data_IF_198887745537
#
_entry.id   IF_198887745537
#
_cell.length_a   1.000
_cell.length_b   1.000
_cell.length_c   1.000
_cell.angle_alpha   90.00
_cell.angle_beta   90.00
_cell.angle_gamma   90.00
#
_symmetry.space_group_name_H-M   'P 1'
#
loop_
_entity.id
_entity.type
_entity.pdbx_description
1 polymer ?
#
# COMPACT_ATOMS: atom_id res chain seq x y z
N UNK A 1 -14.00 112.33 -151.67
CA UNK A 1 -13.94 111.66 -152.65
C UNK A 1 -13.52 110.30 -152.38
N UNK A 2 -14.33 108.81 -151.76
CA UNK A 2 -14.07 107.79 -152.05
C UNK A 2 -14.98 107.75 -153.72
N UNK A 3 -14.28 107.33 -154.38
CA UNK A 3 -14.95 107.08 -155.67
C UNK A 3 -16.06 105.92 -156.00
N UNK A 4 -17.09 106.43 -155.38
CA UNK A 4 -17.98 105.00 -155.20
C UNK A 4 -18.10 103.74 -155.99
N UNK A 5 -17.22 103.06 -156.29
CA UNK A 5 -17.07 101.82 -157.55
C UNK A 5 -18.56 101.13 -157.89
N UNK A 6 -19.58 102.23 -158.48
CA UNK A 6 -20.81 101.20 -158.69
C UNK A 6 -20.83 100.21 -159.50
N UNK A 7 -20.98 99.11 -158.81
CA UNK A 7 -21.34 97.81 -160.00
C UNK A 7 -22.24 97.75 -160.64
N UNK A 8 -22.24 96.57 -161.86
CA UNK A 8 -22.91 96.19 -162.86
C UNK A 8 -24.61 96.01 -161.64
N UNK A 9 -25.52 96.52 -162.27
CA UNK A 9 -26.65 96.37 -161.54
C UNK A 9 -27.50 94.91 -161.44
N UNK A 10 -27.29 93.84 -162.53
CA UNK A 10 -27.15 92.98 -163.08
C UNK A 10 -26.30 91.57 -161.33
N UNK A 11 -27.16 91.18 -160.28
CA UNK A 11 -26.81 90.65 -159.42
C UNK A 11 -25.75 89.27 -159.34
N UNK A 12 -24.86 88.85 -160.89
CA UNK A 12 -24.34 88.63 -161.37
C UNK A 12 -22.73 88.65 -161.70
N UNK A 13 -23.40 90.31 -162.42
CA UNK A 13 -22.53 90.64 -163.59
C UNK A 13 -21.39 90.68 -162.48
N UNK A 14 -21.91 92.09 -161.63
CA UNK A 14 -21.49 92.60 -160.10
C UNK A 14 -19.80 93.46 -160.47
N UNK A 15 -19.25 93.61 -161.98
CA UNK A 15 -18.62 94.26 -162.73
C UNK A 15 -18.53 95.95 -162.30
N UNK A 16 -17.48 96.09 -162.05
CA UNK A 16 -17.19 97.96 -161.54
C UNK A 16 -17.08 98.60 -163.06
N UNK A 17 -18.37 99.12 -163.17
CA UNK A 17 -18.27 100.37 -164.19
C UNK A 17 -17.19 101.67 -164.15
N UNK A 18 -16.79 102.18 -165.28
CA UNK A 18 -15.96 102.92 -165.35
C UNK A 18 -16.91 104.08 -164.68
N UNK A 19 -15.90 105.31 -164.31
CA UNK A 19 -16.36 106.55 -163.75
C UNK A 19 -17.15 106.82 -164.91
N UNK A 20 -17.78 107.83 -165.10
CA UNK A 20 -18.31 108.77 -165.97
C UNK A 20 -17.27 110.02 -166.61
N UNK A 21 -17.11 109.51 -167.73
CA UNK A 21 -15.97 110.34 -168.94
C UNK A 21 -15.98 112.11 -168.38
N UNK A 22 -14.90 112.71 -168.74
CA UNK A 22 -14.97 114.44 -168.00
C UNK A 22 -15.59 115.14 -168.97
N UNK A 23 -16.72 114.53 -169.76
CA UNK A 23 -18.06 115.08 -170.13
C UNK A 23 -19.43 114.80 -169.82
N UNK A 24 -18.96 114.42 -168.20
CA UNK A 24 -20.45 114.41 -167.61
C UNK A 24 -21.33 113.56 -167.96
N UNK A 25 -21.63 112.67 -168.57
CA UNK A 25 -22.84 111.38 -169.17
C UNK A 25 -23.34 110.62 -167.55
N UNK A 26 -25.01 109.97 -168.21
CA UNK A 26 -25.31 109.48 -167.28
C UNK A 26 -24.35 107.94 -167.02
N UNK A 27 -24.27 107.88 -165.34
CA UNK A 27 -23.57 106.76 -164.99
C UNK A 27 -24.24 105.68 -165.94
N UNK A 28 -23.27 104.69 -166.20
CA UNK A 28 -23.94 103.17 -166.48
C UNK A 28 -24.40 102.71 -165.56
N UNK A 29 -25.58 101.99 -165.33
CA UNK A 29 -25.93 100.97 -164.46
C UNK A 29 -25.52 99.45 -164.99
N UNK A 30 -25.35 99.07 -166.16
CA UNK A 30 -24.86 98.03 -166.25
C UNK A 30 -23.74 97.53 -167.44
N UNK A 31 -22.83 96.54 -166.91
CA UNK A 31 -21.49 96.69 -167.57
C UNK A 31 -21.60 96.14 -169.22
N UNK A 32 -21.17 97.53 -169.77
CA UNK A 32 -21.46 96.81 -171.44
C UNK A 32 -20.48 95.71 -172.38
N UNK A 33 -19.67 95.37 -171.54
CA UNK A 33 -18.54 94.44 -172.54
C UNK A 33 -18.90 93.16 -172.21
N UNK A 34 -19.28 92.66 -170.90
CA UNK A 34 -20.02 91.72 -171.16
C UNK A 34 -21.21 91.27 -171.57
N UNK A 35 -21.46 89.57 -172.43
CA UNK A 35 -21.96 89.27 -172.91
C UNK A 35 -22.41 87.85 -172.05
N UNK A 36 -23.72 87.69 -172.09
CA UNK A 36 -24.21 86.56 -171.75
C UNK A 36 -24.35 85.18 -172.53
N UNK A 37 -24.67 83.81 -172.16
CA UNK A 37 -25.10 82.81 -173.23
C UNK A 37 -26.28 83.18 -173.82
N UNK A 38 -25.96 83.27 -175.42
CA UNK A 38 -27.54 84.00 -176.35
C UNK A 38 -26.84 85.42 -177.00
N UNK A 39 -25.69 86.02 -176.66
CA UNK A 39 -25.45 87.71 -176.82
C UNK A 39 -26.20 88.44 -176.14
N UNK A 40 -26.93 87.87 -174.55
CA UNK A 40 -27.75 89.17 -173.75
C UNK A 40 -26.52 89.79 -173.27
N UNK A 41 -27.14 91.20 -172.88
CA UNK A 41 -26.77 92.28 -172.12
C UNK A 41 -26.79 92.44 -170.74
N UNK A 42 -26.51 92.54 -169.84
CA UNK A 42 -26.15 92.46 -168.38
C UNK A 42 -28.10 93.53 -167.87
N UNK A 43 -27.88 94.31 -168.83
CA UNK A 43 -29.20 95.06 -168.42
C UNK A 43 -30.61 93.73 -168.59
N UNK A 44 -30.56 93.10 -170.03
CA UNK A 44 -31.54 92.33 -169.88
C UNK A 44 -31.38 90.90 -169.33
N UNK A 45 -30.56 90.85 -169.01
CA UNK A 45 -30.49 89.77 -167.47
C UNK A 45 -31.07 89.98 -166.48
N UNK A 46 -30.20 91.72 -165.92
CA UNK A 46 -31.16 92.04 -164.89
C UNK A 46 -32.52 92.16 -164.74
N UNK A 47 -33.42 92.45 -166.02
CA UNK A 47 -34.80 92.44 -165.92
C UNK A 47 -35.17 91.28 -165.97
N UNK A 48 -34.65 90.42 -166.59
CA UNK A 48 -35.32 88.69 -166.40
C UNK A 48 -35.03 88.01 -164.78
N UNK A 49 -34.03 88.74 -164.22
CA UNK A 49 -33.55 88.54 -162.75
C UNK A 49 -35.46 89.09 -162.10
N UNK A 50 -35.27 90.11 -162.52
CA UNK A 50 -36.30 91.44 -161.35
C UNK A 50 -38.13 90.31 -161.71
N UNK A 51 -37.69 89.67 -163.04
CA UNK A 51 -39.26 89.56 -163.97
C UNK A 51 -39.45 88.28 -162.88
N UNK A 52 -38.29 87.57 -162.53
CA UNK A 52 -38.07 86.16 -161.74
C UNK A 52 -38.28 86.13 -160.54
N UNK A 53 -38.05 87.61 -159.97
CA UNK A 53 -38.60 87.20 -158.69
C UNK A 53 -39.85 88.43 -158.33
N UNK A 54 -40.32 88.98 -159.11
CA UNK A 54 -41.78 89.67 -159.62
C UNK A 54 -42.68 87.83 -159.58
N UNK A 55 -42.56 87.02 -160.12
CA UNK A 55 -42.76 85.80 -160.78
C UNK A 55 -43.17 84.86 -159.31
N UNK A 56 -41.65 84.77 -158.88
CA UNK A 56 -41.61 83.98 -157.71
C UNK A 56 -42.74 84.66 -156.24
N UNK A 57 -43.39 86.01 -156.28
CA UNK A 57 -44.25 86.47 -155.09
C UNK A 57 -43.34 87.25 -154.18
N UNK A 58 -41.61 87.23 -154.54
CA UNK A 58 -41.10 87.62 -153.79
C UNK A 58 -40.55 89.28 -153.89
N UNK A 59 -41.65 89.84 -155.01
CA UNK A 59 -41.49 91.55 -155.17
C UNK A 59 -42.89 91.72 -154.58
N UNK A 60 -43.54 91.27 -153.87
CA UNK A 60 -45.22 91.43 -153.25
C UNK A 60 -44.44 92.28 -152.03
N UNK A 61 -44.52 93.17 -151.90
CA UNK A 61 -43.48 94.50 -150.71
C UNK A 61 -43.91 93.53 -149.17
N UNK A 62 -42.69 93.94 -148.50
CA UNK A 62 -42.22 93.30 -147.31
C UNK A 62 -43.46 93.85 -145.93
N UNK A 63 -44.39 94.05 -146.32
CA UNK A 63 -45.69 94.78 -145.66
C UNK A 63 -46.13 93.12 -145.33
N UNK A 64 -46.17 91.67 -145.87
CA UNK A 64 -46.96 91.31 -145.54
C UNK A 64 -46.30 90.09 -144.52
N UNK A 65 -45.23 89.99 -144.89
CA UNK A 65 -44.41 89.11 -143.80
C UNK A 65 -43.79 89.81 -142.84
N UNK A 66 -44.02 91.33 -142.66
CA UNK A 66 -43.99 92.12 -141.50
C UNK A 66 -45.70 91.71 -140.92
N UNK A 67 -46.65 91.90 -141.03
CA UNK A 67 -47.88 91.95 -140.45
C UNK A 67 -47.83 90.30 -139.34
N UNK A 68 -47.44 89.47 -140.59
CA UNK A 68 -47.58 87.88 -139.85
C UNK A 68 -46.63 87.70 -138.95
N UNK A 69 -45.47 88.48 -138.96
CA UNK A 69 -44.14 88.60 -138.25
C UNK A 69 -44.04 89.53 -136.80
N UNK A 70 -45.38 90.49 -136.88
CA UNK A 70 -45.74 91.01 -135.86
C UNK A 70 -47.03 90.46 -135.36
N UNK A 71 -47.89 89.62 -135.68
CA UNK A 71 -48.90 88.96 -134.95
C UNK A 71 -48.04 87.65 -134.04
N UNK A 72 -47.60 87.50 -134.79
CA UNK A 72 -46.69 86.07 -134.14
C UNK A 72 -45.47 86.45 -133.19
N UNK A 73 -45.20 87.81 -133.30
CA UNK A 73 -44.75 88.60 -132.10
C UNK A 73 -45.52 88.69 -131.03
N UNK A 74 -46.87 89.50 -131.10
CA UNK A 74 -48.07 89.37 -130.23
C UNK A 74 -48.68 88.72 -129.85
N UNK A 75 -48.58 86.92 -130.22
CA UNK A 75 -49.10 85.89 -129.67
C UNK A 75 -47.42 85.28 -129.52
N UNK A 76 -46.11 85.19 -128.95
CA UNK A 76 -45.61 85.17 -128.06
C UNK A 76 -44.96 86.28 -126.93
N UNK A 77 -45.65 87.58 -127.48
CA UNK A 77 -45.97 88.13 -125.98
C UNK A 77 -46.78 87.83 -125.10
N UNK A 78 -48.04 87.40 -125.80
CA UNK A 78 -48.87 86.89 -125.01
C UNK A 78 -49.34 85.58 -124.36
N UNK A 79 -47.98 84.48 -124.59
CA UNK A 79 -47.65 83.36 -123.51
C UNK A 79 -46.41 83.36 -123.05
N UNK A 80 -45.83 84.91 -122.81
CA UNK A 80 -44.85 85.08 -122.11
C UNK A 80 -45.32 85.51 -120.78
N UNK A 81 -46.09 85.60 -120.63
CA UNK A 81 -46.83 86.13 -119.26
C UNK A 81 -47.06 84.85 -118.05
N UNK A 82 -48.19 84.29 -119.28
CA UNK A 82 -48.41 82.28 -118.63
C UNK A 82 -47.56 81.38 -118.76
N UNK A 83 -46.23 81.87 -118.85
CA UNK A 83 -45.04 80.75 -118.85
C UNK A 83 -44.34 81.15 -117.78
N UNK A 84 -44.36 82.90 -117.58
CA UNK A 84 -43.60 83.21 -116.08
C UNK A 84 -44.14 82.82 -115.13
N UNK A 85 -45.60 83.00 -115.03
CA UNK A 85 -46.54 82.29 -114.46
C UNK A 85 -46.73 81.36 -113.54
N UNK A 86 -46.09 80.12 -114.67
CA UNK A 86 -46.02 78.99 -114.24
C UNK A 86 -44.83 78.30 -114.19
N UNK A 87 -43.56 79.33 -114.69
CA UNK A 87 -42.06 79.49 -114.26
C UNK A 87 -42.43 79.54 -112.34
N UNK A 88 -43.21 81.04 -112.21
CA UNK A 88 -42.87 80.95 -110.82
C UNK A 88 -44.09 79.73 -110.08
N UNK A 89 -44.55 79.53 -110.40
CA UNK A 89 -45.34 78.48 -109.39
C UNK A 89 -44.67 77.22 -109.27
N UNK A 90 -43.74 76.70 -110.55
CA UNK A 90 -42.90 75.68 -110.47
C UNK A 90 -41.76 76.07 -109.88
N UNK A 91 -41.14 77.20 -109.50
CA UNK A 91 -40.12 77.71 -108.56
C UNK A 91 -40.79 77.58 -107.29
N UNK A 92 -41.73 77.89 -106.82
CA UNK A 92 -42.35 78.04 -105.80
C UNK A 92 -42.95 76.50 -105.11
N UNK A 93 -43.04 75.83 -106.15
CA UNK A 93 -43.24 74.47 -105.47
C UNK A 93 -42.09 73.49 -105.33
N UNK A 94 -40.50 73.94 -105.91
CA UNK A 94 -39.22 73.49 -106.07
C UNK A 94 -39.00 74.00 -104.68
N UNK A 95 -39.07 75.34 -103.93
CA UNK A 95 -39.02 75.94 -102.54
C UNK A 95 -39.65 75.02 -101.71
N UNK A 96 -41.03 74.71 -102.09
CA UNK A 96 -41.66 74.50 -100.50
C UNK A 96 -41.48 72.91 -100.29
N UNK A 97 -40.86 72.17 -101.88
CA UNK A 97 -40.27 70.69 -101.88
C UNK A 97 -38.81 70.60 -101.21
N UNK A 98 -38.22 71.84 -101.01
CA UNK A 98 -36.96 71.75 -100.71
C UNK A 98 -37.22 71.92 -99.04
N UNK A 99 -37.84 72.58 -99.12
CA UNK A 99 -38.53 72.81 -97.72
C UNK A 99 -39.30 71.35 -96.63
N UNK A 100 -40.27 70.91 -97.54
CA UNK A 100 -40.58 69.80 -96.66
C UNK A 100 -39.30 68.38 -96.24
N UNK A 101 -38.58 68.69 -97.68
CA UNK A 101 -37.48 67.43 -97.81
C UNK A 101 -36.27 67.88 -96.55
N UNK A 102 -36.14 69.13 -96.09
CA UNK A 102 -35.61 69.35 -95.06
C UNK A 102 -35.98 69.54 -93.84
N UNK A 103 -37.43 69.75 -93.85
CA UNK A 103 -38.58 69.62 -92.29
C UNK A 103 -38.43 67.85 -92.18
N UNK A 104 -38.53 67.15 -93.15
CA UNK A 104 -38.42 65.47 -93.21
C UNK A 104 -37.08 65.02 -92.65
N UNK A 105 -36.20 65.55 -93.20
CA UNK A 105 -34.55 64.97 -92.66
C UNK A 105 -34.38 65.58 -91.37
N UNK A 106 -34.72 66.80 -91.18
CA UNK A 106 -34.40 67.22 -89.36
C UNK A 106 -35.55 66.18 -88.14
N UNK A 107 -36.49 66.09 -88.69
CA UNK A 107 -37.55 65.31 -87.88
C UNK A 107 -37.06 63.81 -87.83
N UNK A 108 -36.90 63.47 -88.58
CA UNK A 108 -36.34 61.74 -88.80
C UNK A 108 -34.75 61.48 -88.01
N UNK A 109 -33.83 63.01 -88.42
CA UNK A 109 -32.03 62.98 -87.78
C UNK A 109 -32.44 63.64 -85.96
N UNK A 110 -33.54 64.12 -85.66
CA UNK A 110 -34.76 64.01 -84.27
C UNK A 110 -34.74 62.83 -83.67
N UNK A 111 -35.59 61.79 -84.66
CA UNK A 111 -36.57 60.94 -83.99
C UNK A 111 -34.84 60.22 -83.71
N UNK A 112 -34.02 59.62 -84.54
CA UNK A 112 -33.04 58.77 -84.23
C UNK A 112 -32.20 59.59 -83.27
N UNK A 113 -31.93 60.79 -82.85
CA UNK A 113 -31.40 61.14 -81.88
C UNK A 113 -31.95 61.02 -80.58
N UNK A 114 -33.47 60.19 -80.63
CA UNK A 114 -34.31 60.21 -79.40
C UNK A 114 -34.28 58.47 -79.20
N UNK A 115 -33.96 57.83 -80.51
CA UNK A 115 -33.74 56.50 -80.46
C UNK A 115 -32.74 56.17 -80.00
N UNK A 116 -31.67 56.74 -80.07
CA UNK A 116 -30.13 56.38 -79.50
C UNK A 116 -30.25 56.84 -78.01
N UNK A 117 -30.62 57.79 -77.71
CA UNK A 117 -30.56 58.60 -76.39
C UNK A 117 -31.99 57.16 -75.28
N UNK A 118 -32.48 57.32 -75.91
CA UNK A 118 -33.67 55.84 -75.10
C UNK A 118 -32.78 54.71 -75.20
N UNK A 119 -32.22 54.20 -76.31
CA UNK A 119 -31.34 53.06 -75.93
C UNK A 119 -29.95 52.94 -75.06
N UNK A 120 -29.65 54.33 -75.22
CA UNK A 120 -28.07 54.46 -73.44
C UNK A 120 -29.27 54.46 -72.47
N UNK A 121 -29.93 55.01 -72.67
CA UNK A 121 -30.59 55.09 -71.48
C UNK A 121 -31.56 53.35 -70.63
N UNK A 122 -32.00 52.88 -71.28
CA UNK A 122 -32.31 51.20 -71.46
C UNK A 122 -30.85 50.88 -71.25
N UNK A 123 -30.12 50.84 -71.63
CA UNK A 123 -29.01 50.02 -71.50
C UNK A 123 -28.43 50.51 -70.07
N UNK A 124 -28.02 51.60 -69.87
CA UNK A 124 -27.37 52.28 -68.59
C UNK A 124 -28.68 52.03 -67.51
N UNK A 125 -29.66 51.61 -67.34
CA UNK A 125 -30.45 50.99 -66.38
C UNK A 125 -30.26 49.46 -66.37
N UNK A 126 -30.47 48.74 -67.63
CA UNK A 126 -29.81 47.28 -67.50
C UNK A 126 -28.57 46.76 -66.73
N UNK A 127 -27.50 48.11 -67.18
CA UNK A 127 -26.28 47.74 -66.74
C UNK A 127 -26.52 48.22 -64.69
N UNK A 128 -27.16 49.38 -64.56
CA UNK A 128 -27.64 49.43 -63.16
C UNK A 128 -28.13 48.44 -62.37
N UNK A 129 -28.87 47.67 -62.88
CA UNK A 129 -29.96 46.86 -62.41
C UNK A 129 -28.72 45.30 -62.36
N UNK A 130 -28.21 45.22 -63.56
CA UNK A 130 -27.56 43.92 -62.96
C UNK A 130 -26.18 44.14 -61.80
N UNK A 131 -25.62 45.34 -61.86
CA UNK A 131 -24.58 46.03 -60.59
C UNK A 131 -25.46 45.75 -59.49
N UNK A 132 -26.99 46.40 -59.13
CA UNK A 132 -27.22 46.16 -57.76
C UNK A 132 -27.83 44.52 -57.30
N UNK A 133 -28.11 43.53 -58.44
CA UNK A 133 -28.78 42.15 -58.15
C UNK A 133 -26.88 41.74 -58.18
N UNK A 134 -26.22 41.79 -58.50
CA UNK A 134 -24.84 41.48 -58.02
C UNK A 134 -24.24 41.79 -57.09
N UNK A 135 -24.57 43.21 -56.33
CA UNK A 135 -24.10 43.40 -54.79
C UNK A 135 -25.00 42.71 -54.21
N UNK A 136 -26.23 42.79 -54.36
CA UNK A 136 -27.04 41.77 -53.79
C UNK A 136 -27.14 40.48 -53.28
N UNK A 137 -26.58 39.99 -54.32
CA UNK A 137 -25.85 38.64 -54.20
C UNK A 137 -24.66 38.39 -53.76
N UNK A 138 -23.55 39.16 -53.70
CA UNK A 138 -22.46 39.52 -52.86
C UNK A 138 -22.69 39.32 -51.48
N UNK A 139 -24.06 39.96 -50.86
CA UNK A 139 -24.02 40.45 -49.89
C UNK A 139 -24.57 39.51 -49.00
N UNK A 140 -25.64 38.82 -49.77
CA UNK A 140 -26.09 37.11 -49.25
C UNK A 140 -25.35 36.30 -49.16
N UNK A 141 -24.12 36.07 -49.91
CA UNK A 141 -23.35 35.36 -49.71
C UNK A 141 -22.43 35.70 -48.81
N UNK A 142 -21.90 37.20 -48.64
CA UNK A 142 -21.18 37.46 -47.62
C UNK A 142 -21.71 37.25 -45.92
N UNK A 143 -22.86 37.62 -45.81
CA UNK A 143 -24.54 37.12 -44.59
C UNK A 143 -24.15 35.35 -44.17
N UNK A 144 -24.39 34.78 -45.20
CA UNK A 144 -24.28 33.20 -45.09
C UNK A 144 -23.03 33.22 -44.73
N UNK A 145 -21.81 33.65 -45.26
CA UNK A 145 -20.62 32.68 -45.44
C UNK A 145 -20.36 33.22 -42.96
N UNK A 146 -20.97 34.48 -43.34
CA UNK A 146 -20.81 35.09 -41.82
C UNK A 146 -21.50 34.70 -40.81
N UNK A 147 -23.15 34.28 -40.86
CA UNK A 147 -23.65 33.31 -40.10
C UNK A 147 -23.51 31.84 -39.94
N UNK A 148 -22.23 31.36 -41.56
CA UNK A 148 -21.43 29.90 -40.84
C UNK A 148 -20.38 30.05 -40.04
N UNK A 149 -20.12 31.04 -40.13
CA UNK A 149 -18.68 31.13 -39.04
C UNK A 149 -18.85 31.52 -37.55
N UNK A 150 -19.83 32.23 -37.72
CA UNK A 150 -20.37 32.47 -36.50
C UNK A 150 -21.18 31.33 -35.99
N UNK A 151 -22.02 30.43 -36.61
CA UNK A 151 -22.30 29.04 -35.93
C UNK A 151 -21.36 27.58 -35.47
N UNK A 152 -20.25 27.80 -36.61
CA UNK A 152 -19.01 27.54 -36.14
C UNK A 152 -18.13 27.49 -34.82
N UNK A 153 -17.87 29.01 -34.97
CA UNK A 153 -17.57 30.04 -33.87
C UNK A 153 -18.35 29.16 -32.21
N UNK A 154 -19.75 29.72 -32.15
CA UNK A 154 -20.29 29.07 -30.94
C UNK A 154 -20.23 27.43 -30.30
N UNK A 155 -20.17 26.99 -31.95
CA UNK A 155 -19.92 25.06 -31.48
C UNK A 155 -18.76 24.89 -31.13
N UNK A 156 -17.41 25.43 -31.41
CA UNK A 156 -16.44 25.50 -30.56
C UNK A 156 -16.15 25.78 -29.24
N UNK A 157 -17.05 27.34 -29.26
CA UNK A 157 -16.83 27.27 -28.01
C UNK A 157 -18.16 26.53 -26.94
N UNK A 158 -19.21 26.44 -27.44
CA UNK A 158 -19.79 25.28 -26.22
C UNK A 158 -18.66 23.78 -26.56
N UNK A 159 -17.84 23.66 -27.43
CA UNK A 159 -17.44 22.08 -27.28
C UNK A 159 -16.16 22.53 -26.06
N UNK A 160 -15.55 23.96 -25.86
CA UNK A 160 -14.69 24.48 -25.08
C UNK A 160 -14.97 23.96 -24.00
N UNK A 161 -16.32 24.86 -23.87
CA UNK A 161 -17.28 24.94 -22.38
C UNK A 161 -17.02 23.47 -21.82
N UNK A 162 -17.61 22.52 -22.29
CA UNK A 162 -17.99 21.20 -22.25
C UNK A 162 -16.69 20.68 -21.63
N UNK A 163 -15.14 21.13 -22.23
CA UNK A 163 -14.47 20.22 -22.09
C UNK A 163 -13.66 21.03 -20.82
N UNK A 164 -13.97 22.17 -20.71
CA UNK A 164 -13.39 23.09 -19.21
C UNK A 164 -14.62 22.38 -18.11
N UNK A 165 -15.46 22.01 -18.42
CA UNK A 165 -16.19 21.49 -17.25
C UNK A 165 -15.76 20.15 -16.67
N UNK A 166 -15.59 18.81 -18.08
CA UNK A 166 -15.39 17.70 -17.54
C UNK A 166 -13.74 17.96 -17.23
N UNK A 167 -13.21 18.98 -17.51
CA UNK A 167 -11.92 18.87 -16.58
C UNK A 167 -11.26 19.39 -15.50
N UNK A 168 -12.89 20.15 -14.82
CA UNK A 168 -13.36 20.07 -13.58
C UNK A 168 -13.54 19.75 -12.80
N UNK A 169 -14.33 18.50 -13.09
CA UNK A 169 -15.39 17.15 -12.45
C UNK A 169 -13.85 16.38 -12.26
N UNK A 170 -13.09 15.93 -13.35
CA UNK A 170 -12.18 15.19 -13.35
C UNK A 170 -10.99 15.39 -12.64
N UNK A 171 -10.97 16.76 -12.22
CA UNK A 171 -9.54 17.69 -11.05
C UNK A 171 -10.29 17.44 -10.00
N UNK A 172 -11.91 17.46 -9.44
CA UNK A 172 -12.41 17.30 -8.71
C UNK A 172 -12.64 15.87 -7.91
N UNK A 173 -12.60 14.88 -9.01
CA UNK A 173 -12.72 13.32 -8.54
C UNK A 173 -10.95 12.83 -8.19
N UNK A 174 -10.19 13.58 -9.00
CA UNK A 174 -8.32 13.66 -8.67
C UNK A 174 -8.40 13.86 -7.24
N UNK A 175 -8.93 14.84 -6.62
CA UNK A 175 -8.66 15.02 -5.59
C UNK A 175 -9.17 14.61 -4.33
N UNK A 176 -10.28 14.45 -4.25
CA UNK A 176 -11.09 13.30 -3.97
C UNK A 176 -10.71 12.03 -3.96
N UNK A 177 -9.98 11.57 -4.84
CA UNK A 177 -9.43 10.37 -4.59
C UNK A 177 -7.52 10.62 -3.80
N UNK A 178 -7.20 11.36 -3.99
CA UNK A 178 -5.88 11.98 -3.22
C UNK A 178 -6.07 11.73 -1.35
N UNK A 179 -7.37 12.68 -1.44
CA UNK A 179 -7.80 12.80 0.09
C UNK A 179 -7.90 11.26 0.67
N UNK A 180 -9.07 10.86 0.03
CA UNK A 180 -8.93 9.21 0.26
C UNK A 180 -8.12 8.51 0.37
N UNK A 181 -6.89 8.51 -0.26
CA UNK A 181 -6.04 8.01 -0.54
C UNK A 181 -4.76 8.04 0.93
N UNK A 182 -4.71 9.46 1.21
CA UNK A 182 -4.34 10.20 2.28
C UNK A 182 -4.54 9.33 3.57
N UNK A 183 -6.07 9.37 3.70
CA UNK A 183 -7.19 8.82 5.04
C UNK A 183 -6.95 7.41 4.90
N UNK A 184 -6.95 6.39 3.97
CA UNK A 184 -6.29 5.20 4.01
C UNK A 184 -5.00 4.86 4.60
N UNK A 185 -3.80 5.66 3.99
CA UNK A 185 -2.76 5.62 4.71
C UNK A 185 -2.82 5.63 5.92
N UNK A 186 -2.79 6.64 6.46
CA UNK A 186 -3.20 7.13 7.85
C UNK A 186 -3.99 6.05 8.62
N UNK A 187 -4.78 5.73 8.14
CA UNK A 187 -5.46 4.42 8.92
C UNK A 187 -4.72 3.06 8.71
N UNK A 188 -3.73 2.85 7.80
CA UNK A 188 -2.71 1.72 7.45
C UNK A 188 -1.85 2.02 8.68
N UNK A 189 -1.55 2.98 8.50
CA UNK A 189 0.06 3.62 9.15
C UNK A 189 -0.68 3.25 11.02
N UNK A 190 -2.24 3.72 11.29
CA UNK A 190 -2.59 3.55 12.90
C UNK A 190 -2.55 2.02 12.80
N UNK A 191 -2.66 1.44 11.99
CA UNK A 191 -3.04 0.12 12.15
C UNK A 191 -1.44 -0.77 12.25
N UNK A 192 -0.86 -0.22 11.70
CA UNK A 192 0.50 -0.83 11.63
C UNK A 192 1.09 -0.88 12.87
N UNK A 193 1.03 0.77 13.54
CA UNK A 193 1.71 1.29 14.94
C UNK A 193 0.95 0.57 16.26
N UNK A 194 -0.21 0.17 16.27
CA UNK A 194 -1.52 -1.03 16.99
C UNK A 194 -1.04 -2.02 16.77
N UNK A 195 -0.78 -2.76 15.50
CA UNK A 195 0.11 -3.89 15.60
C UNK A 195 1.13 -4.35 16.22
N UNK A 196 2.25 -3.42 15.91
CA UNK A 196 3.62 -3.13 16.92
C UNK A 196 3.59 -3.13 18.08
N UNK A 197 2.55 -2.38 19.17
CA UNK A 197 2.32 -1.82 20.10
C UNK A 197 1.91 -3.52 20.64
N UNK A 198 0.62 -3.76 19.69
CA UNK A 198 0.32 -5.71 20.66
C UNK A 198 1.63 -6.12 20.21
N UNK A 199 2.21 -6.44 19.39
CA UNK A 199 3.43 -7.42 19.51
C UNK A 199 4.59 -7.03 20.56
N UNK A 200 4.88 -6.31 20.75
CA UNK A 200 5.58 -5.52 21.88
C UNK A 200 5.33 -5.68 23.36
N UNK A 201 3.78 -5.63 23.94
CA UNK A 201 3.07 -5.92 24.71
C UNK A 201 2.87 -8.12 24.90
N UNK A 202 2.84 -8.57 23.90
CA UNK A 202 2.68 -9.96 23.92
C UNK A 202 4.54 -10.46 23.79
N UNK A 203 5.34 -9.58 23.54
CA UNK A 203 6.53 -10.16 23.72
C UNK A 203 6.91 -10.21 25.51
N UNK A 204 6.83 -8.63 26.14
CA UNK A 204 6.94 -8.08 27.04
C UNK A 204 5.82 -9.21 28.27
N UNK A 205 4.42 -9.56 27.79
CA UNK A 205 3.79 -10.46 28.30
C UNK A 205 5.07 -12.10 28.48
N UNK A 206 5.18 -12.66 27.59
CA UNK A 206 5.67 -14.07 27.18
C UNK A 206 7.12 -13.70 27.71
N UNK A 207 8.08 -12.91 28.03
CA UNK A 207 9.34 -12.71 28.82
C UNK A 207 9.00 -12.58 29.97
N UNK A 208 7.67 -11.79 30.70
CA UNK A 208 7.24 -12.15 32.26
C UNK A 208 6.92 -13.46 32.89
N UNK A 209 5.86 -14.22 31.96
CA UNK A 209 5.67 -15.30 31.70
C UNK A 209 6.83 -16.58 31.88
N UNK A 210 8.12 -15.93 30.99
CA UNK A 210 9.38 -17.09 31.06
C UNK A 210 9.93 -16.52 32.35
N UNK A 211 10.59 -15.16 33.14
CA UNK A 211 10.52 -15.59 34.38
C UNK A 211 9.71 -16.23 35.60
N UNK A 212 8.58 -15.86 35.88
CA UNK A 212 7.68 -16.62 36.21
C UNK A 212 7.77 -17.87 36.43
N UNK A 213 7.81 -18.62 35.28
CA UNK A 213 8.12 -19.85 34.44
C UNK A 213 9.62 -20.45 35.22
N UNK A 214 10.40 -19.45 35.06
CA UNK A 214 11.95 -20.06 36.35
C UNK A 214 12.12 -19.94 37.45
N UNK A 215 11.34 -18.86 37.73
CA UNK A 215 10.47 -18.48 39.55
C UNK A 215 10.23 -20.15 40.05
N UNK A 216 8.97 -20.62 40.03
CA UNK A 216 8.22 -21.75 39.98
C UNK A 216 9.19 -22.84 39.99
N UNK A 217 10.29 -22.82 38.48
CA UNK A 217 11.02 -24.37 38.16
C UNK A 217 12.32 -24.34 39.61
N UNK A 218 12.44 -22.90 39.80
CA UNK A 218 13.82 -23.16 40.80
C UNK A 218 12.93 -22.69 42.83
N UNK A 219 11.56 -22.15 42.62
CA UNK A 219 11.29 -23.15 43.96
C UNK A 219 11.02 -24.32 43.50
N UNK A 220 10.48 -24.81 43.00
CA UNK A 220 10.05 -26.65 42.87
C UNK A 220 11.48 -27.44 43.05
N UNK A 221 12.56 -26.75 43.04
CA UNK A 221 13.32 -27.61 42.66
C UNK A 221 14.34 -27.93 44.12
N UNK A 222 14.41 -25.75 44.58
CA UNK A 222 14.85 -26.13 45.90
C UNK A 222 13.22 -26.94 47.07
N UNK A 223 12.29 -26.78 46.59
CA UNK A 223 11.45 -27.52 47.80
C UNK A 223 11.90 -29.08 47.31
N UNK A 224 12.04 -29.68 46.43
CA UNK A 224 12.74 -30.95 45.85
C UNK A 224 14.16 -31.18 46.42
N UNK A 225 15.25 -30.21 46.78
CA UNK A 225 16.33 -30.13 47.57
C UNK A 225 16.26 -30.35 49.00
N UNK A 226 15.29 -29.50 49.58
CA UNK A 226 14.32 -29.83 51.22
C UNK A 226 13.91 -31.01 51.34
N UNK A 227 13.81 -31.62 49.87
CA UNK A 227 12.39 -32.83 50.78
C UNK A 227 13.45 -34.27 50.61
N UNK A 228 14.63 -34.47 49.62
CA UNK A 228 15.47 -34.64 49.60
C UNK A 228 16.62 -34.57 51.06
N UNK A 229 17.06 -33.97 51.13
CA UNK A 229 17.66 -33.65 52.43
C UNK A 229 16.67 -34.00 54.10
N UNK A 230 15.49 -33.94 53.80
CA UNK A 230 14.46 -34.49 54.75
C UNK A 230 14.19 -35.88 54.82
N UNK A 231 14.73 -36.52 53.82
CA UNK A 231 14.64 -37.58 53.56
C UNK A 231 15.90 -38.05 54.07
N UNK A 232 17.37 -37.89 54.14
CA UNK A 232 18.33 -37.99 54.19
C UNK A 232 18.39 -37.86 55.80
N UNK A 233 18.03 -36.93 56.35
CA UNK A 233 17.47 -36.21 57.91
C UNK A 233 16.86 -37.73 58.52
N UNK A 234 15.85 -37.90 57.86
CA UNK A 234 15.32 -38.94 58.30
C UNK A 234 15.63 -40.10 58.44
N UNK A 235 17.03 -40.19 57.38
CA UNK A 235 17.47 -41.92 57.44
C UNK A 235 18.48 -41.60 58.73
N UNK A 236 19.26 -41.25 58.77
CA UNK A 236 19.86 -40.51 60.00
C UNK A 236 19.51 -40.57 60.68
N UNK A 237 18.09 -40.40 61.45
CA UNK A 237 17.75 -40.32 62.32
C UNK A 237 17.20 -41.32 62.70
N UNK A 238 16.54 -42.66 61.67
CA UNK A 238 16.20 -43.79 61.38
C UNK A 238 17.67 -44.80 62.31
N UNK A 239 18.77 -44.66 61.60
CA UNK A 239 20.30 -45.14 62.24
C UNK A 239 20.57 -44.69 63.11
N UNK A 240 20.17 -43.55 63.89
CA UNK A 240 20.61 -43.02 65.11
C UNK A 240 19.71 -43.69 66.16
N UNK A 241 18.23 -43.96 65.64
CA UNK A 241 17.57 -44.91 66.33
C UNK A 241 17.36 -46.06 66.59
N UNK A 242 18.24 -46.85 65.68
CA UNK A 242 18.91 -47.70 65.52
C UNK A 242 19.62 -48.77 66.63
N UNK A 243 20.97 -47.47 66.17
CA UNK A 243 22.01 -47.43 67.04
C UNK A 243 21.66 -47.22 68.80
N UNK A 244 21.04 -46.63 69.03
CA UNK A 244 20.40 -46.21 70.29
C UNK A 244 19.59 -47.37 70.84
N UNK A 245 18.63 -47.91 69.67
CA UNK A 245 17.55 -48.90 70.29
C UNK A 245 18.58 -50.23 70.37
N UNK A 246 20.12 -50.64 69.58
CA UNK A 246 20.67 -51.46 70.11
C UNK A 246 21.54 -51.51 70.85
N UNK A 247 21.83 -49.94 71.46
CA UNK A 247 22.98 -49.82 72.54
C UNK A 247 21.79 -50.18 73.87
N UNK A 248 20.89 -49.12 73.77
CA UNK A 248 19.98 -49.95 74.67
C UNK A 248 19.68 -51.59 75.25
N UNK A 249 19.09 -52.37 73.87
CA UNK A 249 19.53 -53.67 74.20
C UNK A 249 20.98 -54.29 74.69
N UNK A 250 21.66 -53.21 74.42
CA UNK A 250 23.06 -54.39 74.95
C UNK A 250 23.09 -53.99 76.09
N UNK A 251 22.98 -52.33 76.84
CA UNK A 251 22.35 -52.14 78.27
C UNK A 251 21.86 -53.29 79.16
N UNK A 252 20.63 -53.34 78.44
CA UNK A 252 19.46 -53.96 78.99
C UNK A 252 19.85 -55.80 79.16
N UNK A 253 20.82 -56.53 78.06
CA UNK A 253 21.68 -57.25 77.92
C UNK A 253 22.65 -57.51 79.45
N UNK A 254 23.53 -56.27 79.34
CA UNK A 254 24.18 -56.36 80.19
C UNK A 254 23.85 -56.11 81.79
N UNK A 255 22.40 -55.15 81.65
CA UNK A 255 22.02 -55.45 83.47
C UNK A 255 21.52 -56.39 83.79
N UNK A 256 21.33 -57.20 82.93
CA UNK A 256 20.05 -58.59 82.69
C UNK A 256 21.61 -59.34 83.24
N UNK A 257 22.72 -60.03 82.39
CA UNK A 257 23.82 -60.32 83.09
C UNK A 257 24.54 -59.80 84.30
N UNK A 258 24.75 -58.83 84.75
CA UNK A 258 24.77 -57.65 86.27
C UNK A 258 23.56 -58.56 87.17
N UNK A 259 22.23 -58.67 86.84
CA UNK A 259 21.45 -59.10 87.98
C UNK A 259 21.47 -60.31 88.00
N UNK A 260 21.99 -61.49 86.86
CA UNK A 260 22.17 -62.93 87.30
C UNK A 260 23.79 -63.24 87.77
N UNK A 261 24.47 -62.14 87.61
CA UNK A 261 25.44 -62.57 88.47
C UNK A 261 25.52 -62.27 89.51
N UNK A 262 24.39 -61.09 90.49
CA UNK A 262 24.31 -60.98 91.45
C UNK A 262 23.88 -62.00 92.41
N UNK A 263 22.07 -62.21 91.58
CA UNK A 263 21.58 -63.55 91.70
C UNK A 263 22.34 -64.83 92.13
N UNK A 264 23.70 -65.05 91.30
CA UNK A 264 24.56 -66.09 91.21
C UNK A 264 25.67 -65.86 92.49
N UNK A 265 25.72 -64.57 92.62
CA UNK A 265 26.56 -64.81 94.30
C UNK A 265 25.94 -64.26 95.63
N UNK A 266 24.49 -63.90 95.35
CA UNK A 266 23.44 -64.41 96.87
C UNK A 266 23.71 -66.02 96.92
N UNK A 267 23.41 -66.86 96.01
CA UNK A 267 23.37 -68.17 95.85
C UNK A 267 24.33 -68.66 96.28
N UNK A 268 25.62 -68.57 95.99
CA UNK A 268 26.81 -69.04 96.50
C UNK A 268 27.11 -68.52 97.69
N UNK A 269 26.67 -66.65 98.61
CA UNK A 269 26.87 -66.84 99.74
C UNK A 269 25.84 -67.78 100.99
N UNK A 270 24.68 -67.76 100.24
CA UNK A 270 23.51 -68.91 101.00
C UNK A 270 24.05 -70.39 100.97
N UNK A 271 24.74 -70.94 100.26
CA UNK A 271 25.73 -72.17 99.94
C UNK A 271 26.29 -71.95 101.11
N UNK A 272 27.25 -70.85 100.88
CA UNK A 272 28.42 -70.60 102.01
C UNK A 272 28.14 -70.57 103.29
N UNK A 273 26.81 -70.15 103.51
CA UNK A 273 26.51 -70.28 105.37
C UNK A 273 25.72 -71.87 105.55
N UNK A 274 24.96 -71.81 104.70
CA UNK A 274 24.44 -73.50 104.71
C UNK A 274 25.65 -74.48 105.05
N UNK A 275 26.69 -74.42 104.52
CA UNK A 275 28.02 -74.68 104.91
C UNK A 275 28.59 -74.66 106.08
N UNK A 276 28.67 -73.46 106.35
CA UNK A 276 29.09 -72.94 108.01
C UNK A 276 27.97 -73.25 108.87
N UNK A 277 26.72 -73.34 108.41
CA UNK A 277 26.03 -73.78 109.25
C UNK A 277 26.15 -75.10 109.76
N UNK A 278 26.00 -76.08 108.65
CA UNK A 278 26.63 -77.86 108.67
C UNK A 278 28.20 -78.32 109.31
N UNK A 279 28.95 -77.04 109.17
CA UNK A 279 30.38 -77.27 109.90
C UNK A 279 29.97 -77.07 111.29
N UNK A 280 29.38 -76.07 111.68
CA UNK A 280 29.00 -75.48 113.19
C UNK A 280 28.15 -77.04 113.77
N UNK A 281 27.62 -77.54 113.23
CA UNK A 281 26.70 -78.37 113.71
C UNK A 281 27.41 -79.56 114.07
N UNK A 282 28.64 -80.01 113.16
CA UNK A 282 29.56 -81.06 113.14
C UNK A 282 30.55 -80.57 114.19
N UNK A 283 30.75 -79.37 114.64
CA UNK A 283 31.69 -79.08 115.00
C UNK A 283 30.77 -79.05 116.95
N UNK A 284 29.51 -78.76 116.85
CA UNK A 284 29.08 -78.64 118.35
C UNK A 284 28.63 -80.40 118.51
N UNK A 285 28.45 -81.55 117.66
CA UNK A 285 28.75 -82.90 117.64
C UNK A 285 29.93 -83.36 118.39
N UNK A 286 31.09 -83.11 117.35
CA UNK A 286 32.24 -83.58 118.27
C UNK A 286 32.51 -83.29 119.62
N UNK A 287 32.08 -81.78 119.91
CA UNK A 287 32.14 -81.42 121.38
C UNK A 287 31.80 -82.62 121.83
N UNK A 288 30.68 -82.45 122.15
CA UNK A 288 29.53 -83.51 122.52
C UNK A 288 29.97 -84.96 122.91
N UNK A 289 30.50 -85.81 121.77
CA UNK A 289 31.08 -86.35 121.49
C UNK A 289 32.63 -86.62 122.68
N UNK A 290 33.59 -85.94 122.41
CA UNK A 290 34.56 -85.57 123.48
C UNK A 290 33.78 -85.19 124.56
N UNK A 291 33.17 -84.52 124.91
CA UNK A 291 32.78 -84.45 126.54
C UNK A 291 31.56 -85.63 127.15
N UNK A 292 31.42 -86.42 126.38
CA UNK A 292 30.83 -87.75 126.75
C UNK A 292 31.83 -89.01 126.98
N UNK A 293 32.55 -88.75 125.97
CA UNK A 293 34.07 -89.44 126.38
C UNK A 293 35.12 -88.85 127.30
N UNK A 294 35.24 -88.12 127.61
CA UNK A 294 35.65 -87.84 128.96
C UNK A 294 34.86 -88.17 129.76
N UNK A 295 33.45 -88.29 130.20
CA UNK A 295 32.80 -88.57 131.08
C UNK A 295 33.12 -89.75 131.57
N UNK A 296 33.20 -90.95 130.36
CA UNK A 296 32.96 -92.24 130.47
C UNK A 296 34.91 -92.38 130.76
N UNK A 297 35.43 -91.80 130.90
CA UNK A 297 37.13 -91.54 131.20
C UNK A 297 37.34 -91.25 132.95
N UNK A 298 36.09 -90.38 132.90
CA UNK A 298 36.40 -90.23 134.77
C UNK A 298 35.39 -91.07 135.31
N UNK A 299 34.47 -91.55 135.33
CA UNK A 299 33.91 -92.86 135.29
C UNK A 299 34.19 -93.94 135.72
N UNK A 300 35.32 -94.21 134.66
CA UNK A 300 35.76 -95.32 134.66
C UNK A 300 37.30 -95.12 135.88
N UNK A 301 37.66 -94.02 136.02
CA UNK A 301 39.11 -93.41 136.88
C UNK A 301 38.09 -93.51 138.47
N UNK A 302 36.83 -93.36 138.23
CA UNK A 302 36.41 -93.17 139.33
C UNK A 302 36.31 -94.66 139.90
N UNK A 303 35.22 -95.48 139.27
CA UNK A 303 35.06 -96.68 139.64
C UNK A 303 36.37 -97.23 140.38
N UNK A 304 37.94 -97.44 139.33
CA UNK A 304 38.99 -97.87 139.38
C UNK A 304 39.21 -97.19 140.84
N UNK A 305 39.19 -95.94 141.20
CA UNK A 305 39.60 -95.33 142.71
C UNK A 305 38.74 -96.26 143.77
N UNK A 306 37.22 -96.12 144.00
CA UNK A 306 36.52 -96.85 144.76
C UNK A 306 36.71 -98.61 144.53
N UNK A 307 37.50 -98.94 143.80
CA UNK A 307 37.66 -100.60 143.94
C UNK A 307 38.69 -100.68 144.60
N UNK A 308 40.09 -99.53 144.72
CA UNK A 308 41.23 -99.70 145.13
C UNK A 308 40.82 -99.50 147.11
N UNK A 309 39.76 -98.28 147.33
CA UNK A 309 39.86 -97.73 148.23
C UNK A 309 38.99 -98.76 149.40
N UNK A 310 37.93 -99.76 148.45
CA UNK A 310 37.30 -101.16 149.25
C UNK A 310 38.71 -102.00 149.28
N UNK A 311 39.33 -102.13 148.13
CA UNK A 311 40.64 -102.87 148.54
C UNK A 311 41.20 -102.84 150.35
N UNK A 312 42.02 -101.26 150.46
CA UNK A 312 42.43 -101.13 151.13
C UNK A 312 41.58 -101.47 152.50
N UNK A 313 40.59 -101.06 152.70
CA UNK A 313 39.48 -101.42 153.59
C UNK A 313 39.67 -102.47 154.42
N UNK A 314 39.49 -103.60 153.32
CA UNK A 314 39.48 -104.75 153.68
C UNK A 314 41.14 -105.61 154.27
N UNK A 315 42.06 -104.87 153.57
CA UNK A 315 43.74 -105.26 154.10
C UNK A 315 43.72 -104.52 155.63
N UNK A 316 43.01 -103.41 155.69
CA UNK A 316 43.32 -102.42 156.95
C UNK A 316 42.05 -103.76 157.92
N UNK A 317 40.95 -104.28 157.85
CA UNK A 317 40.40 -105.04 158.46
C UNK A 317 40.53 -106.39 158.93
N UNK A 318 41.63 -107.17 157.84
CA UNK A 318 42.19 -108.53 157.92
C UNK A 318 43.96 -108.34 159.23
N UNK A 319 44.28 -106.79 158.96
CA UNK A 319 45.28 -106.66 159.88
C UNK A 319 44.92 -106.80 161.15
N UNK A 320 43.89 -105.82 161.52
CA UNK A 320 43.21 -105.31 162.87
C UNK A 320 42.92 -106.96 163.43
N UNK A 321 42.22 -107.92 162.79
CA UNK A 321 41.63 -109.28 162.99
C UNK A 321 42.76 -109.55 163.62
N UNK A 322 44.02 -109.73 162.89
CA UNK A 322 45.02 -110.91 162.88
C UNK A 322 45.97 -110.15 164.52
N UNK A 323 45.96 -109.09 164.64
CA UNK A 323 46.80 -107.92 165.84
C UNK A 323 45.66 -108.51 167.08
N UNK A 324 43.89 -108.82 166.44
CA UNK A 324 43.07 -109.29 167.70
C UNK A 324 43.46 -110.31 168.53
N UNK A 325 43.25 -111.00 167.16
CA UNK A 325 43.84 -112.91 167.31
C UNK A 325 45.15 -113.49 168.05
N UNK A 326 46.15 -112.29 167.94
CA UNK A 326 47.80 -112.79 168.56
C UNK A 326 47.47 -112.22 169.76
N UNK A 327 46.64 -111.07 170.18
CA UNK A 327 46.57 -110.35 171.72
C UNK A 327 45.67 -111.55 172.73
N UNK A 328 44.63 -112.24 171.91
CA UNK A 328 44.01 -112.74 172.84
C UNK A 328 45.10 -114.47 172.79
N UNK A 329 45.61 -114.78 172.34
CA UNK A 329 46.52 -116.19 172.39
C UNK A 329 47.97 -115.25 173.63
N UNK A 330 48.36 -114.21 173.56
CA UNK A 330 49.35 -113.97 174.59
C UNK A 330 48.19 -113.61 175.90
N UNK A 331 47.29 -113.37 176.03
CA UNK A 331 46.09 -113.59 177.07
C UNK A 331 45.95 -114.67 177.88
N UNK A 332 46.28 -115.83 176.97
CA UNK A 332 46.10 -116.96 177.64
C UNK A 332 47.58 -117.76 177.78
N UNK A 333 48.27 -117.47 177.07
CA UNK A 333 49.56 -118.02 177.81
C UNK A 333 49.68 -117.18 179.20
N UNK A 334 49.18 -116.03 179.45
CA UNK A 334 49.60 -115.73 180.84
C UNK A 334 48.90 -116.23 181.55
N UNK A 335 47.73 -116.47 181.96
CA UNK A 335 47.03 -117.30 182.63
C UNK A 335 47.18 -118.60 182.96
N UNK A 336 48.03 -119.05 181.62
CA UNK A 336 48.43 -120.87 182.66
C UNK A 336 49.91 -120.78 183.19
N UNK A 337 50.56 -119.61 183.43
CA UNK A 337 51.86 -119.14 184.13
C UNK A 337 51.97 -119.48 185.43
N UNK A 338 50.94 -119.54 186.57
CA UNK A 338 50.67 -118.91 187.72
C UNK A 338 49.73 -120.14 188.34
N UNK A 339 49.55 -121.50 187.97
CA UNK A 339 49.99 -122.34 190.28
C UNK A 339 51.36 -123.15 189.65
N UNK A 340 51.85 -123.38 190.67
CA UNK A 340 53.60 -123.21 190.84
C UNK A 340 54.17 -125.04 191.16
N UNK A 341 55.18 -124.79 190.37
CA UNK A 341 56.02 -126.50 191.17
C UNK A 341 56.97 -126.32 192.07
N UNK A 342 56.46 -127.20 193.02
CA UNK A 342 57.27 -127.84 194.34
C UNK A 342 58.70 -128.47 194.20
N UNK A 343 59.47 -128.37 194.78
CA UNK A 343 61.20 -128.44 195.15
C UNK A 343 61.07 -129.68 196.55
N UNK A 344 61.64 -131.19 196.42
CA UNK A 344 62.28 -131.99 196.90
C UNK A 344 62.13 -132.17 198.37
N UNK A 345 62.15 -133.10 198.59
CA UNK A 345 62.04 -133.48 200.23
C UNK A 345 64.03 -134.63 200.66
N UNK A 346 64.49 -134.03 201.28
CA UNK A 346 65.11 -135.43 201.73
C UNK A 346 65.44 -134.88 203.36
N UNK A 347 65.28 -135.85 203.96
CA UNK A 347 65.86 -136.10 205.45
C UNK A 347 67.20 -136.51 206.08
N UNK A 348 67.71 -135.92 204.78
CA UNK A 348 69.48 -135.86 204.81
C UNK A 348 69.51 -134.63 204.36
N UNK A 349 70.08 -133.48 204.79
CA UNK A 349 71.52 -133.40 205.15
C UNK A 349 72.16 -133.35 206.75
N UNK A 350 71.12 -133.80 207.78
CA UNK A 350 71.25 -133.99 208.92
C UNK A 350 70.67 -135.02 209.76
N UNK A 351 70.27 -135.76 208.70
CA UNK A 351 70.59 -137.35 208.41
C UNK A 351 71.31 -137.63 207.09
N UNK A 352 72.03 -136.51 206.70
CA UNK A 352 72.96 -136.19 205.71
C UNK A 352 74.57 -136.58 206.92
N UNK A 353 74.43 -137.61 207.99
CA UNK A 353 75.63 -138.36 208.05
C UNK A 353 76.86 -137.06 208.38
N UNK A 354 76.31 -136.85 209.81
CA UNK A 354 75.83 -136.87 210.16
C UNK A 354 74.89 -135.96 211.13
N UNK A 355 74.98 -135.48 212.19
CA UNK A 355 76.56 -134.76 212.26
C UNK A 355 77.43 -134.36 211.70
N UNK A 356 77.34 -133.10 210.46
CA UNK A 356 78.69 -132.62 210.16
C UNK A 356 79.83 -133.22 211.62
N UNK A 357 80.43 -134.38 211.60
CA UNK A 357 80.12 -135.09 212.78
C UNK A 357 80.14 -135.22 213.87
N UNK A 358 81.20 -134.06 214.24
CA UNK A 358 82.35 -133.66 214.07
C UNK A 358 82.66 -133.21 213.03
N UNK A 359 82.71 -131.73 212.55
CA UNK A 359 83.69 -131.18 212.68
C UNK A 359 82.92 -130.11 211.81
N UNK A 360 83.21 -128.60 212.48
CA UNK A 360 83.66 -128.62 214.08
C UNK A 360 82.66 -127.11 214.09
#
# INVERSE_FOLDING_TARGET
MIDELVRCGYSRCRAELPPPGPQGGRRRSFCRDTRWDGGRTCAQMARAERDALTSLGLDAGSGAFRIDADRLREHLDGLRGPLDELRGMLDAVNTRLDEVQRDAVAAVDTAHQQVAEADKARLAAEEQRDEAVARARRSAEAAEKAAADRADAVTRAQAAARQALEATEALGAARQAAEDASTARAAAEDRAGAADARAVAAQREAHDAGLTAREATGERDAARARAEDALAAAAAARDDAATSRAATAAAMADAAAARAAVEAAERALDDARARAAADAQQWERDRERLRAEVRRATERAEREAAEREAAEREAAQREAAQREAQQEVARRDAEQAAEAPRQLHPDDLAALVAAVRSTS
#
